data_IF_263512311680
#
_entry.id   IF_263512311680
#
_cell.length_a   1.000
_cell.length_b   1.000
_cell.length_c   1.000
_cell.angle_alpha   90.00
_cell.angle_beta   90.00
_cell.angle_gamma   90.00
#
_symmetry.space_group_name_H-M   'P 1'
#
loop_
_entity.id
_entity.type
_entity.pdbx_description
1 polymer ?
#
# COMPACT_ATOMS: atom_id res chain seq x y z
N UNK A 1 -14.90 -11.00 -22.59
CA UNK A 1 -13.56 -11.60 -23.26
C UNK A 1 -14.46 -12.14 -24.60
N UNK A 2 -13.87 -12.26 -25.84
CA UNK A 2 -14.06 -13.13 -26.91
C UNK A 2 -13.18 -14.26 -26.99
N UNK A 3 -13.91 -15.38 -26.68
CA UNK A 3 -13.34 -16.90 -26.89
C UNK A 3 -14.05 -17.27 -28.23
N UNK A 4 -13.34 -18.70 -28.96
CA UNK A 4 -13.52 -19.43 -30.27
C UNK A 4 -15.23 -19.82 -30.23
N UNK A 5 -16.21 -19.48 -28.95
CA UNK A 5 -17.37 -19.80 -28.99
C UNK A 5 -18.61 -18.51 -28.81
N UNK A 6 -18.07 -17.53 -28.98
CA UNK A 6 -18.91 -15.87 -28.87
C UNK A 6 -17.98 -14.96 -27.40
N UNK A 7 -18.92 -14.61 -27.09
CA UNK A 7 -18.37 -13.27 -25.78
C UNK A 7 -18.64 -13.83 -25.37
N UNK A 8 -17.38 -13.90 -23.74
CA UNK A 8 -18.30 -14.00 -22.11
C UNK A 8 -19.41 -13.56 -21.65
N UNK A 9 -20.00 -13.78 -20.75
CA UNK A 9 -20.89 -12.61 -19.79
C UNK A 9 -19.76 -11.71 -19.12
N UNK A 10 -20.32 -10.64 -18.48
CA UNK A 10 -19.25 -9.51 -18.32
C UNK A 10 -18.82 -10.10 -16.79
N UNK A 11 -17.63 -9.70 -16.36
CA UNK A 11 -16.57 -9.64 -15.40
C UNK A 11 -17.09 -8.73 -14.73
N UNK A 12 -17.96 -9.01 -13.73
CA UNK A 12 -18.17 -7.96 -12.29
C UNK A 12 -16.94 -7.87 -11.31
N UNK A 13 -15.99 -6.24 -11.83
CA UNK A 13 -15.20 -6.35 -11.29
C UNK A 13 -15.47 -5.40 -9.54
N UNK A 14 -14.95 -5.82 -8.74
CA UNK A 14 -15.62 -5.51 -7.36
C UNK A 14 -14.55 -4.56 -6.95
N UNK A 15 -13.53 -4.60 -6.74
CA UNK A 15 -12.35 -3.99 -6.20
C UNK A 15 -11.25 -4.02 -7.44
N UNK A 16 -10.42 -2.83 -6.71
CA UNK A 16 -8.94 -2.70 -7.83
C UNK A 16 -9.41 -1.61 -8.73
N UNK A 17 -7.81 -1.35 -9.30
CA UNK A 17 -8.12 -0.28 -10.58
C UNK A 17 -7.75 -0.80 -11.78
N UNK A 18 -7.85 -0.15 -12.70
CA UNK A 18 -7.75 -0.25 -14.37
C UNK A 18 -6.07 0.02 -14.87
N UNK A 19 -6.00 -1.58 -14.79
CA UNK A 19 -4.43 -1.42 -15.81
C UNK A 19 -4.47 -0.81 -16.74
N UNK A 20 -3.38 0.08 -17.33
CA UNK A 20 -2.89 1.04 -18.48
C UNK A 20 -3.93 2.02 -18.73
N UNK A 21 -4.35 2.39 -17.49
CA UNK A 21 -5.52 3.65 -17.49
C UNK A 21 -4.57 4.79 -16.83
N UNK A 22 -4.84 6.00 -17.21
CA UNK A 22 -3.77 6.57 -16.65
C UNK A 22 -4.00 7.61 -15.45
N UNK A 23 -5.53 7.19 -15.10
CA UNK A 23 -5.98 7.69 -13.90
C UNK A 23 -5.97 6.32 -12.61
N UNK A 24 -5.47 5.15 -13.03
CA UNK A 24 -5.48 4.28 -12.12
C UNK A 24 -3.86 4.63 -10.84
N UNK A 25 -3.13 4.47 -11.17
CA UNK A 25 -1.97 5.28 -10.65
C UNK A 25 -1.61 5.97 -9.51
N UNK A 26 -2.83 7.47 -9.64
CA UNK A 26 -2.97 8.38 -8.98
C UNK A 26 -4.50 7.56 -8.05
N UNK A 27 -5.26 7.20 -8.32
CA UNK A 27 -6.15 6.10 -7.18
C UNK A 27 -5.57 5.60 -6.37
N UNK A 28 -4.41 4.85 -6.90
CA UNK A 28 -3.85 3.92 -6.26
C UNK A 28 -3.06 4.65 -4.78
N UNK A 29 -2.30 5.79 -5.13
CA UNK A 29 -1.38 6.17 -4.37
C UNK A 29 -2.42 7.38 -3.39
N UNK A 30 -3.44 7.89 -3.93
CA UNK A 30 -4.39 8.18 -3.09
C UNK A 30 -5.36 7.25 -1.92
N UNK A 31 -5.37 5.94 -2.04
CA UNK A 31 -5.10 5.10 -1.30
C UNK A 31 -4.63 4.99 -0.21
N UNK A 32 -2.98 5.13 -0.46
CA UNK A 32 -2.35 4.61 0.24
C UNK A 32 -1.67 5.92 1.23
N UNK A 33 -2.41 7.04 1.29
CA UNK A 33 -1.93 8.22 1.73
C UNK A 33 -2.17 8.26 3.27
N UNK A 34 -3.35 7.43 3.52
CA UNK A 34 -3.57 7.48 5.05
C UNK A 34 -2.60 6.96 5.61
N UNK A 35 -2.43 5.55 5.02
CA UNK A 35 -1.31 4.94 5.81
C UNK A 35 0.04 5.74 5.87
N UNK A 36 0.45 5.98 4.93
CA UNK A 36 1.89 7.04 4.90
C UNK A 36 1.42 8.21 6.44
N UNK A 37 0.49 8.73 6.18
CA UNK A 37 0.16 9.44 7.10
C UNK A 37 0.53 9.01 8.68
N UNK A 38 -0.26 8.13 8.86
CA UNK A 38 -0.39 7.18 9.97
C UNK A 38 1.13 7.11 10.56
N UNK A 39 1.51 6.58 9.47
CA UNK A 39 3.24 5.87 9.79
C UNK A 39 4.09 7.75 10.07
N UNK A 40 3.72 8.40 9.69
CA UNK A 40 4.43 9.92 9.61
C UNK A 40 4.04 10.19 11.57
N UNK A 41 3.05 10.65 11.60
CA UNK A 41 2.15 10.50 12.61
C UNK A 41 2.54 10.16 14.22
N UNK A 42 2.72 8.24 13.81
CA UNK A 42 2.26 7.62 14.66
C UNK A 42 3.52 6.20 15.34
N UNK A 43 4.08 6.29 14.03
CA UNK A 43 5.33 5.04 13.28
C UNK A 43 6.62 5.66 13.83
N UNK A 44 7.53 4.83 14.39
CA UNK A 44 8.70 4.90 14.60
C UNK A 44 9.76 4.57 13.26
N UNK A 45 10.66 5.99 13.92
CA UNK A 45 11.44 6.01 12.07
C UNK A 45 12.52 6.20 12.03
N UNK A 46 13.31 6.11 11.21
CA UNK A 46 15.11 6.24 10.98
C UNK A 46 15.03 7.82 11.09
N UNK A 47 16.11 8.45 12.35
CA UNK A 47 16.67 9.78 12.61
C UNK A 47 17.68 9.55 11.40
N UNK A 48 17.89 11.21 10.70
CA UNK A 48 18.92 11.54 10.02
C UNK A 48 18.80 12.65 9.81
N UNK A 49 19.49 13.60 9.97
CA UNK A 49 19.47 15.10 9.45
C UNK A 49 18.71 16.26 10.47
N UNK A 50 17.77 15.30 11.60
CA UNK A 50 16.86 15.96 12.03
C UNK A 50 15.32 15.43 11.40
N UNK A 51 15.37 14.92 10.56
CA UNK A 51 14.22 14.38 10.14
C UNK A 51 13.88 12.70 10.80
N UNK A 52 12.43 12.62 10.40
CA UNK A 52 12.11 11.21 11.29
C UNK A 52 11.60 10.46 9.67
N UNK A 53 12.11 9.25 9.39
CA UNK A 53 11.63 9.20 7.75
C UNK A 53 11.60 7.22 8.35
N UNK A 54 9.62 7.63 8.06
CA UNK A 54 8.95 6.56 8.99
C UNK A 54 8.84 5.41 7.59
N UNK A 55 8.58 5.60 6.10
CA UNK A 55 8.35 4.79 5.51
C UNK A 55 8.66 5.49 3.82
N UNK A 56 8.87 4.46 2.75
CA UNK A 56 9.14 5.10 1.45
C UNK A 56 7.70 4.50 0.84
N UNK A 57 7.21 5.09 -0.15
CA UNK A 57 6.26 4.42 -1.12
C UNK A 57 6.52 5.01 -2.44
N UNK A 58 6.51 3.86 -3.68
CA UNK A 58 6.37 4.15 -4.78
C UNK A 58 5.79 3.40 -5.47
N UNK A 59 4.53 3.64 -6.44
CA UNK A 59 3.63 2.60 -6.48
C UNK A 59 3.18 1.83 -5.89
N UNK A 60 3.19 0.83 -6.28
CA UNK A 60 2.89 -0.73 -5.27
C UNK A 60 4.37 -0.77 -4.32
N UNK A 61 5.30 -0.42 -4.68
CA UNK A 61 6.52 -1.01 -3.65
C UNK A 61 6.12 0.02 -2.01
N UNK A 62 6.14 -0.15 -0.92
CA UNK A 62 6.32 -0.07 0.40
C UNK A 62 7.54 -0.28 0.94
N UNK A 63 8.37 0.81 1.34
CA UNK A 63 9.62 0.64 2.34
C UNK A 63 9.34 1.29 3.88
N UNK A 64 8.88 0.03 4.74
CA UNK A 64 9.00 1.05 6.15
C UNK A 64 10.71 0.78 6.63
N UNK A 65 11.09 1.64 7.09
CA UNK A 65 12.31 1.91 8.32
C UNK A 65 11.96 2.27 9.60
N UNK A 66 12.86 1.95 10.55
CA UNK A 66 13.06 2.01 12.10
C UNK A 66 14.55 1.87 12.45
N UNK A 67 14.88 2.66 13.16
CA UNK A 67 15.85 2.55 14.31
C UNK A 67 16.06 1.24 14.90
N UNK A 68 14.31 0.56 15.41
CA UNK A 68 14.74 -0.40 16.07
C UNK A 68 14.00 -1.67 15.81
N UNK A 69 14.54 -2.59 16.22
CA UNK A 69 13.29 -3.54 16.38
C UNK A 69 11.68 -3.46 16.95
N UNK A 70 11.75 -2.96 18.13
CA UNK A 70 10.00 -2.49 18.32
C UNK A 70 9.35 -1.32 17.48
N UNK A 71 9.98 -0.89 17.06
CA UNK A 71 9.53 0.20 16.47
C UNK A 71 9.20 0.14 15.09
N UNK A 72 10.09 -0.90 14.45
CA UNK A 72 9.68 -1.69 12.87
C UNK A 72 7.98 -2.70 13.49
N UNK A 73 8.23 -3.40 14.69
CA UNK A 73 6.89 -4.08 15.10
C UNK A 73 5.67 -3.27 15.22
N UNK A 74 5.96 -1.84 16.12
CA UNK A 74 4.69 -1.19 15.82
C UNK A 74 4.68 -0.38 14.14
N UNK A 75 5.37 -0.11 13.60
CA UNK A 75 5.03 -0.03 12.49
C UNK A 75 4.69 -0.79 11.21
N UNK A 76 4.61 -2.52 11.48
CA UNK A 76 4.15 -3.45 10.70
C UNK A 76 2.79 -3.73 11.62
N UNK A 77 2.45 -3.27 12.87
CA UNK A 77 1.08 -3.01 13.19
C UNK A 77 -0.11 -2.31 12.76
N UNK A 78 0.68 -1.10 12.45
CA UNK A 78 0.11 0.04 11.85
C UNK A 78 -0.38 -0.21 10.21
N UNK A 79 0.69 -0.94 9.63
CA UNK A 79 0.27 -1.39 8.34
C UNK A 79 -0.80 -2.79 8.25
N UNK A 80 -0.88 -3.75 8.97
CA UNK A 80 -1.99 -4.79 9.67
C UNK A 80 -3.16 -4.20 9.71
N UNK A 81 -3.15 -3.14 10.72
CA UNK A 81 -4.57 -2.57 10.88
C UNK A 81 -4.93 -1.70 9.92
N UNK A 82 -4.22 -1.23 8.93
CA UNK A 82 -4.31 -0.53 7.62
C UNK A 82 -5.18 -1.44 6.80
N UNK A 83 -4.25 -2.28 6.22
CA UNK A 83 -4.98 -3.84 5.44
C UNK A 83 -6.02 -4.04 5.94
N UNK A 84 -6.16 -4.41 7.04
CA UNK A 84 -7.55 -5.17 7.46
C UNK A 84 -8.43 -4.14 7.70
N UNK A 85 -8.76 -3.03 7.59
CA UNK A 85 -9.55 -1.74 7.31
C UNK A 85 -10.02 -1.76 5.73
N UNK A 86 -8.67 -1.79 4.82
CA UNK A 86 -8.83 -1.52 3.34
C UNK A 86 -8.96 -2.36 2.71
N UNK A 87 -8.87 -3.55 2.85
CA UNK A 87 -8.88 -4.79 2.12
C UNK A 87 -7.58 -5.40 1.34
N UNK A 88 -6.51 -4.20 1.55
CA UNK A 88 -5.21 -4.12 0.59
C UNK A 88 -3.90 -5.20 1.49
N UNK A 89 -3.48 -5.87 0.40
CA UNK A 89 -2.54 -7.27 1.16
C UNK A 89 -0.80 -6.65 0.29
N UNK A 90 -0.11 -6.88 1.45
CA UNK A 90 1.05 -6.62 1.61
C UNK A 90 1.32 -8.46 1.16
N UNK A 91 2.77 -8.24 0.26
CA UNK A 91 3.26 -9.66 -0.02
C UNK A 91 4.86 -9.33 0.75
N UNK A 92 4.81 -9.95 1.51
CA UNK A 92 6.46 -9.36 2.56
C UNK A 92 7.30 -10.54 2.52
N UNK A 93 6.72 -11.17 1.35
CA UNK A 93 8.20 -12.48 0.83
C UNK A 93 8.97 -12.38 0.15
N UNK A 94 9.93 -11.72 -0.31
CA UNK A 94 10.81 -11.80 -1.49
C UNK A 94 11.92 -12.43 -1.12
#
# INVERSE_FOLDING_TARGET
>A
IFTKTGKTDPINISSGVKQGDPMSPLLFNLALDPLLCKLEAEGDGFQHGGYKLTAMAFADDLVLLSDSWEGMNRNIGILETFCNLTGLKTQGEK
#
